data_IF_704761870856
#
_entry.id   IF_704761870856
#
_cell.length_a   1.000
_cell.length_b   1.000
_cell.length_c   1.000
_cell.angle_alpha   90.00
_cell.angle_beta   90.00
_cell.angle_gamma   90.00
#
_symmetry.space_group_name_H-M   'P 1'
#
loop_
_entity.id
_entity.type
_entity.pdbx_description
1 polymer ?
#
# COMPACT_ATOMS: atom_id res chain seq x y z
N UNK A 1 28.05 30.43 -10.31
CA UNK A 1 28.57 30.39 -8.74
C UNK A 1 27.20 29.60 -8.13
N UNK A 2 27.38 27.97 -8.52
CA UNK A 2 26.66 26.55 -8.23
C UNK A 2 28.15 25.79 -7.60
N UNK A 3 29.06 26.12 -7.56
CA UNK A 3 30.13 25.16 -6.96
C UNK A 3 30.75 25.21 -5.86
N UNK A 4 29.94 26.61 -5.03
CA UNK A 4 29.96 26.55 -3.67
C UNK A 4 28.73 25.44 -2.52
N UNK A 5 28.57 24.49 -2.47
CA UNK A 5 27.84 23.81 -1.67
C UNK A 5 27.00 24.90 -0.58
N UNK A 6 25.69 24.71 -0.53
CA UNK A 6 25.35 25.63 0.50
C UNK A 6 26.34 25.27 1.91
N UNK A 7 26.52 25.86 3.14
CA UNK A 7 27.31 25.94 3.98
C UNK A 7 26.90 25.14 4.99
N UNK A 8 26.01 24.40 5.00
CA UNK A 8 25.55 22.94 5.34
C UNK A 8 26.19 22.29 5.79
N UNK A 9 26.87 21.66 6.74
CA UNK A 9 27.49 20.58 7.25
C UNK A 9 27.11 19.32 6.52
N UNK A 10 28.19 18.58 5.56
CA UNK A 10 27.99 17.40 5.27
C UNK A 10 27.32 15.71 6.00
N UNK A 11 27.96 16.78 7.73
CA UNK A 11 27.60 15.15 8.66
C UNK A 11 26.06 15.33 8.63
N UNK A 12 25.52 16.67 8.43
CA UNK A 12 23.94 16.19 8.61
C UNK A 12 23.02 16.00 7.39
N UNK A 13 23.51 16.38 6.57
CA UNK A 13 23.06 15.51 4.93
C UNK A 13 23.13 14.03 5.13
N UNK A 14 24.81 13.99 5.39
CA UNK A 14 24.94 11.89 5.29
C UNK A 14 24.02 11.31 6.45
N UNK A 15 23.65 12.08 7.59
CA UNK A 15 22.82 11.92 8.48
C UNK A 15 21.55 11.68 8.01
N UNK A 16 20.75 12.79 7.21
CA UNK A 16 19.23 12.73 7.00
C UNK A 16 19.25 11.63 5.89
N UNK A 17 20.39 11.61 5.03
CA UNK A 17 20.43 10.61 3.73
C UNK A 17 20.28 8.89 4.37
N UNK A 18 20.97 8.81 5.94
CA UNK A 18 21.17 7.46 6.49
C UNK A 18 19.40 7.40 7.07
N UNK A 19 18.68 8.26 7.58
CA UNK A 19 17.63 7.98 8.40
C UNK A 19 16.79 8.12 7.41
N UNK A 20 16.52 8.51 5.77
CA UNK A 20 15.45 8.55 5.02
C UNK A 20 15.89 6.91 4.44
N UNK A 21 17.42 6.42 4.26
CA UNK A 21 17.22 5.18 3.92
C UNK A 21 16.67 3.96 5.03
N UNK A 22 17.28 4.35 5.79
CA UNK A 22 15.84 3.36 7.21
C UNK A 22 15.05 3.54 7.75
N UNK A 23 14.22 4.75 7.28
CA UNK A 23 12.72 4.93 7.40
C UNK A 23 12.03 4.40 6.26
N UNK A 24 12.48 4.31 5.01
CA UNK A 24 11.89 3.38 3.68
C UNK A 24 12.28 2.04 3.87
N UNK A 25 13.41 1.02 4.90
CA UNK A 25 13.26 -0.19 5.27
C UNK A 25 12.27 -0.33 6.21
N UNK A 26 12.28 0.57 6.87
CA UNK A 26 10.94 0.26 8.05
C UNK A 26 9.79 0.42 7.71
N UNK A 27 9.58 1.28 7.02
CA UNK A 27 8.16 1.31 6.41
C UNK A 27 7.62 -0.10 5.23
N UNK A 28 8.75 -0.26 4.88
CA UNK A 28 8.87 -1.75 3.55
C UNK A 28 8.54 -3.04 5.04
N UNK A 29 9.39 -3.18 6.36
CA UNK A 29 8.67 -4.28 6.54
C UNK A 29 7.71 -4.32 7.32
N UNK A 30 7.41 -2.82 7.72
CA UNK A 30 5.87 -2.37 8.10
C UNK A 30 4.89 -3.39 7.14
N UNK A 31 4.64 -2.99 6.55
CA UNK A 31 3.83 -3.32 5.00
C UNK A 31 3.76 -5.12 4.99
N UNK A 32 5.13 -5.41 4.83
CA UNK A 32 5.43 -7.20 4.71
C UNK A 32 5.00 -8.04 6.18
N UNK A 33 5.25 -7.46 6.99
CA UNK A 33 4.53 -7.26 8.06
C UNK A 33 3.16 -7.97 8.53
N UNK A 34 2.35 -9.87 8.61
CA UNK A 34 1.32 -10.28 8.89
C UNK A 34 0.72 -9.89 10.59
N UNK A 35 2.12 -9.77 11.29
CA UNK A 35 1.53 -9.79 12.96
C UNK A 35 1.23 -8.60 13.83
N UNK A 36 0.17 -8.42 13.88
CA UNK A 36 -0.01 -6.88 14.60
C UNK A 36 0.85 -6.71 15.35
N UNK A 37 1.34 -7.68 16.60
CA UNK A 37 2.56 -7.29 17.31
C UNK A 37 3.60 -6.52 17.00
N UNK A 38 4.01 -7.32 16.37
CA UNK A 38 5.33 -6.30 15.28
C UNK A 38 4.85 -5.74 14.67
N UNK A 39 4.15 -5.14 13.83
CA UNK A 39 3.58 -4.33 12.96
C UNK A 39 3.59 -2.96 13.95
N UNK A 40 3.65 -3.22 15.22
CA UNK A 40 2.91 -2.02 16.11
C UNK A 40 4.46 -1.52 16.55
N UNK A 41 5.34 -2.25 16.97
CA UNK A 41 6.68 -2.06 17.51
C UNK A 41 6.92 -1.17 16.36
N UNK A 42 7.47 -1.79 15.04
CA UNK A 42 7.96 -0.79 13.44
C UNK A 42 7.32 0.09 13.31
N UNK A 43 5.95 0.51 13.57
CA UNK A 43 5.34 1.49 13.32
C UNK A 43 5.57 2.78 14.67
N UNK A 44 6.20 2.04 15.44
CA UNK A 44 6.50 2.88 16.74
C UNK A 44 7.74 3.25 15.93
N UNK A 45 9.04 2.46 15.58
CA UNK A 45 10.26 3.25 15.05
C UNK A 45 10.02 4.22 14.03
N UNK A 46 9.18 3.74 12.89
CA UNK A 46 9.00 4.76 11.85
C UNK A 46 8.34 6.36 12.72
N UNK A 47 7.99 6.49 13.42
CA UNK A 47 7.52 7.77 13.95
C UNK A 47 8.67 8.02 14.86
N UNK A 48 9.54 7.69 15.50
CA UNK A 48 10.77 7.45 15.91
C UNK A 48 11.44 8.68 14.53
N UNK A 49 11.40 7.52 13.39
CA UNK A 49 12.06 8.65 12.43
C UNK A 49 12.05 9.26 11.93
N UNK A 50 10.57 9.23 11.33
CA UNK A 50 10.12 10.73 11.08
C UNK A 50 10.05 11.95 12.21
N UNK A 51 9.66 11.91 13.50
CA UNK A 51 10.40 13.39 14.55
C UNK A 51 11.72 13.40 14.30
N UNK A 52 12.92 12.74 14.12
CA UNK A 52 14.18 12.57 14.29
C UNK A 52 14.43 13.19 12.75
N UNK A 53 13.38 13.68 11.78
CA UNK A 53 14.03 14.23 10.75
C UNK A 53 13.38 15.78 10.68
N UNK A 54 12.47 15.42 11.12
CA UNK A 54 11.50 16.69 11.82
C UNK A 54 12.68 17.37 12.58
N UNK A 55 13.26 16.83 13.44
CA UNK A 55 14.12 17.56 14.28
C UNK A 55 15.61 18.78 13.13
N UNK A 56 15.97 17.38 12.44
CA UNK A 56 16.81 17.87 11.55
C UNK A 56 16.70 18.82 10.79
N UNK A 57 15.27 19.18 10.21
CA UNK A 57 14.78 20.02 9.46
C UNK A 57 14.86 21.08 10.11
N UNK A 58 14.20 21.58 11.56
CA UNK A 58 14.45 22.82 12.16
C UNK A 58 16.28 22.82 12.38
N UNK A 59 16.76 22.12 12.95
CA UNK A 59 18.48 22.61 12.63
C UNK A 59 18.93 23.31 11.57
N UNK A 60 18.80 22.60 10.18
CA UNK A 60 18.26 23.15 9.17
C UNK A 60 17.98 24.83 9.23
N UNK A 61 16.18 24.56 9.02
CA UNK A 61 15.74 25.88 9.26
C UNK A 61 16.44 27.31 10.30
N UNK A 62 17.17 26.87 11.35
CA UNK A 62 18.21 27.66 12.62
C UNK A 62 19.41 28.13 11.57
N UNK A 63 20.07 27.56 11.12
CA UNK A 63 21.26 27.99 10.40
C UNK A 63 21.27 29.01 9.33
N UNK A 64 22.43 29.71 9.52
CA UNK A 64 22.69 31.22 8.81
C UNK A 64 22.81 31.02 7.44
N UNK A 65 22.29 30.18 6.73
CA UNK A 65 22.14 30.14 5.50
C UNK A 65 21.97 31.39 4.56
N UNK A 66 22.12 32.04 3.86
CA UNK A 66 22.15 33.45 3.04
C UNK A 66 20.95 33.40 1.96
N UNK A 67 20.21 32.58 2.02
CA UNK A 67 19.09 31.92 1.32
C UNK A 67 18.06 30.85 1.53
N UNK A 68 17.59 30.69 2.80
CA UNK A 68 17.69 29.63 3.58
C UNK A 68 15.75 29.52 3.54
N UNK A 69 14.74 30.32 3.25
CA UNK A 69 13.60 30.60 3.48
C UNK A 69 12.72 29.55 2.74
N UNK A 70 12.80 29.88 1.02
CA UNK A 70 12.31 28.92 -0.04
C UNK A 70 12.70 27.50 0.12
N UNK A 71 13.44 27.20 0.39
CA UNK A 71 14.68 25.55 0.37
C UNK A 71 13.99 25.24 1.57
N UNK A 72 13.99 25.35 2.90
CA UNK A 72 13.90 24.64 4.14
C UNK A 72 11.78 24.80 3.79
N UNK A 73 11.51 26.03 3.43
CA UNK A 73 9.56 25.37 3.06
C UNK A 73 9.67 24.45 2.21
N UNK A 74 10.55 24.34 1.41
CA UNK A 74 10.30 23.11 0.54
C UNK A 74 10.87 21.91 0.94
N UNK A 75 11.45 21.35 2.15
CA UNK A 75 11.66 20.76 2.86
C UNK A 75 11.29 20.01 4.18
N UNK A 76 10.81 21.17 4.50
CA UNK A 76 9.26 20.97 5.02
C UNK A 76 8.44 20.20 4.96
N UNK A 77 8.02 21.13 3.29
CA UNK A 77 6.73 20.64 2.64
C UNK A 77 7.29 19.08 2.09
N UNK A 78 8.12 18.73 2.06
CA UNK A 78 8.23 17.48 1.08
C UNK A 78 8.32 16.27 2.46
N UNK A 79 8.75 16.75 3.40
CA UNK A 79 8.53 16.07 4.30
C UNK A 79 7.27 15.34 5.48
N UNK A 80 6.40 16.62 4.83
CA UNK A 80 4.81 16.78 5.30
C UNK A 80 4.07 15.91 4.30
N UNK A 81 4.94 15.92 3.07
CA UNK A 81 4.31 14.63 1.88
C UNK A 81 4.49 13.37 2.59
N UNK A 82 5.76 13.48 2.95
CA UNK A 82 5.93 11.82 3.13
C UNK A 82 5.26 11.25 4.13
N UNK A 83 4.97 12.18 5.08
CA UNK A 83 3.99 11.56 6.51
C UNK A 83 2.80 11.45 6.01
N UNK A 84 2.37 11.83 5.11
CA UNK A 84 0.92 11.85 4.32
C UNK A 84 0.64 10.83 3.91
N UNK A 85 1.84 10.32 2.87
CA UNK A 85 2.09 9.13 2.10
C UNK A 85 1.94 7.93 2.77
N UNK A 86 2.98 8.17 4.26
CA UNK A 86 2.75 6.71 5.04
C UNK A 86 1.37 7.04 5.48
N UNK A 87 0.82 7.72 5.76
CA UNK A 87 -0.49 7.43 6.53
C UNK A 87 -1.29 7.11 5.65
N UNK A 88 -1.22 7.21 4.50
CA UNK A 88 -1.89 6.79 3.35
C UNK A 88 -1.87 4.98 3.24
N UNK A 89 -0.90 4.79 2.82
CA UNK A 89 -0.27 3.70 3.46
C UNK A 89 -0.78 2.34 4.13
N UNK A 90 -0.70 3.75 5.20
CA UNK A 90 -1.12 2.24 6.61
C UNK A 90 -2.58 2.55 6.59
N UNK A 91 -3.48 3.40 5.98
CA UNK A 91 -5.14 3.29 5.94
C UNK A 91 -5.17 1.84 5.16
N UNK A 92 -4.20 2.14 3.87
CA UNK A 92 -4.84 0.98 2.61
C UNK A 92 -4.46 -0.49 3.84
N UNK A 93 -3.03 -0.47 3.93
CA UNK A 93 -2.38 -1.77 5.17
C UNK A 93 -3.74 -2.31 6.41
N UNK A 94 -4.11 -1.37 7.55
CA UNK A 94 -4.78 -1.68 8.26
C UNK A 94 -5.96 -1.62 8.01
N UNK A 95 -6.45 -1.05 7.33
CA UNK A 95 -8.35 -1.31 6.77
C UNK A 95 -8.06 -1.84 5.54
N UNK A 96 -7.86 -3.13 5.18
CA UNK A 96 -8.29 -3.96 4.16
C UNK A 96 -9.72 -4.17 4.15
N UNK A 97 -10.39 -4.64 3.21
CA UNK A 97 -11.98 -5.10 3.06
C UNK A 97 -12.32 -5.45 4.60
N UNK A 98 -12.72 -5.34 5.50
CA UNK A 98 -13.48 -5.31 6.79
C UNK A 98 -14.07 -7.01 6.80
N UNK A 99 -13.60 -7.52 7.99
CA UNK A 99 -14.12 -9.09 7.36
C UNK A 99 -15.24 -9.10 7.65
N UNK A 100 -16.36 -8.38 8.01
CA UNK A 100 -17.43 -8.69 7.20
C UNK A 100 -17.72 -8.30 6.38
N UNK A 101 -17.81 -7.51 5.90
CA UNK A 101 -17.61 -7.49 3.63
C UNK A 101 -17.48 -8.55 3.59
N UNK A 102 -16.19 -9.09 3.44
CA UNK A 102 -15.90 -10.36 2.96
C UNK A 102 -16.36 -11.14 3.29
N UNK A 103 -17.14 -11.65 4.37
CA UNK A 103 -18.14 -12.59 4.90
C UNK A 103 -19.41 -12.35 3.77
N UNK A 104 -20.25 -11.15 3.66
CA UNK A 104 -21.16 -10.82 3.45
C UNK A 104 -20.74 -10.95 1.83
N UNK A 105 -20.33 -10.64 1.37
CA UNK A 105 -19.77 -11.29 0.04
C UNK A 105 -19.88 -12.33 -0.70
N UNK A 106 -19.04 -13.40 0.27
CA UNK A 106 -18.96 -14.70 -0.06
C UNK A 106 -20.50 -15.44 0.02
N UNK A 107 -20.90 -14.66 0.85
CA UNK A 107 -22.70 -15.74 1.18
C UNK A 107 -23.39 -14.66 0.08
N UNK A 108 -23.31 -13.60 -0.51
CA UNK A 108 -24.01 -13.88 -1.46
C UNK A 108 -23.41 -14.00 -2.75
N UNK A 109 -22.12 -14.64 -2.76
CA UNK A 109 -21.96 -15.30 -4.12
C UNK A 109 -22.38 -17.31 -4.34
N UNK A 110 -22.90 -17.45 -2.69
CA UNK A 110 -23.60 -18.66 -2.82
C UNK A 110 -24.87 -18.66 -2.91
N UNK A 111 -25.15 -17.66 -2.76
CA UNK A 111 -26.75 -17.35 -2.61
C UNK A 111 -27.24 -16.99 -3.98
N UNK A 112 -26.62 -16.24 -4.65
CA UNK A 112 -27.03 -15.24 -6.35
C UNK A 112 -27.44 -16.48 -6.38
N UNK A 113 -26.45 -18.19 -7.22
CA UNK A 113 -27.11 -18.38 -8.31
C UNK A 113 -28.55 -19.97 -8.02
N UNK A 114 -28.97 -19.79 -6.14
CA UNK A 114 -29.81 -19.92 -5.56
C UNK A 114 -31.09 -19.65 -6.10
N UNK A 115 -31.02 -18.15 -5.95
CA UNK A 115 -32.07 -17.06 -6.41
C UNK A 115 -32.40 -16.96 -7.78
N UNK A 116 -31.47 -16.93 -8.72
CA UNK A 116 -31.31 -16.77 -10.01
C UNK A 116 -32.14 -18.37 -10.23
N UNK A 117 -32.16 -19.55 -9.54
CA UNK A 117 -32.02 -20.72 -10.42
C UNK A 117 -33.95 -21.12 -10.68
N UNK A 118 -34.73 -20.13 -10.60
CA UNK A 118 -36.12 -20.52 -11.12
C UNK A 118 -36.05 -19.86 -12.15
N UNK A 119 -35.39 -18.34 -12.87
CA UNK A 119 -34.99 -18.19 -14.11
C UNK A 119 -34.37 -19.53 -14.62
N UNK A 120 -33.13 -19.94 -14.75
CA UNK A 120 -32.55 -21.06 -14.89
C UNK A 120 -34.05 -21.96 -16.03
N UNK A 121 -34.85 -22.71 -14.67
CA UNK A 121 -36.23 -23.27 -15.36
C UNK A 121 -36.81 -22.50 -16.49
N UNK A 122 -37.11 -21.32 -15.92
CA UNK A 122 -37.82 -20.51 -17.00
C UNK A 122 -37.42 -20.20 -18.53
N UNK A 123 -35.88 -20.17 -18.46
CA UNK A 123 -35.50 -19.70 -20.00
C UNK A 123 -35.31 -21.24 -20.84
N UNK A 124 -34.73 -22.35 -19.63
CA UNK A 124 -34.92 -23.77 -20.64
C UNK A 124 -36.52 -24.33 -20.86
N UNK A 125 -38.04 -23.77 -20.44
CA UNK A 125 -39.02 -23.99 -20.98
C UNK A 125 -39.20 -23.10 -22.32
N UNK A 126 -39.13 -21.61 -22.03
CA UNK A 126 -38.71 -20.89 -23.42
C UNK A 126 -38.07 -21.63 -24.36
N UNK A 127 -37.04 -21.87 -23.97
CA UNK A 127 -36.03 -22.57 -25.54
C UNK A 127 -35.92 -24.11 -26.19
N UNK A 128 -37.39 -24.74 -25.31
CA UNK A 128 -37.72 -26.25 -25.44
C UNK A 128 -36.70 -27.21 -25.21
N UNK A 129 -35.59 -26.64 -24.55
CA UNK A 129 -34.32 -26.96 -24.60
C UNK A 129 -33.95 -27.68 -23.02
N UNK A 130 -34.13 -28.83 -22.96
CA UNK A 130 -33.04 -29.47 -21.79
C UNK A 130 -32.01 -29.08 -21.20
N UNK A 131 -31.38 -28.84 -22.04
CA UNK A 131 -29.93 -28.67 -21.83
C UNK A 131 -29.44 -27.13 -21.40
N UNK A 132 -30.31 -26.03 -21.95
CA UNK A 132 -30.17 -24.48 -21.78
C UNK A 132 -30.06 -24.16 -20.26
N UNK A 133 -30.62 -24.68 -18.74
CA UNK A 133 -30.43 -24.13 -17.48
C UNK A 133 -29.18 -24.95 -17.06
N UNK A 134 -29.06 -26.31 -17.64
CA UNK A 134 -27.39 -26.81 -17.16
C UNK A 134 -26.57 -25.54 -17.47
N UNK A 135 -26.34 -25.45 -18.70
CA UNK A 135 -25.45 -24.70 -19.67
C UNK A 135 -25.32 -23.12 -18.58
N UNK A 136 -26.37 -22.59 -18.61
CA UNK A 136 -26.74 -21.12 -17.67
C UNK A 136 -26.18 -21.71 -16.07
N UNK A 137 -26.24 -22.81 -15.73
CA UNK A 137 -26.22 -22.61 -14.49
C UNK A 137 -24.42 -23.11 -14.09
N UNK A 138 -24.00 -23.86 -14.50
CA UNK A 138 -22.64 -23.98 -15.11
C UNK A 138 -21.72 -22.56 -15.60
N UNK A 139 -22.34 -21.63 -16.65
CA UNK A 139 -21.46 -20.72 -16.61
C UNK A 139 -21.62 -19.32 -15.38
N UNK A 140 -23.07 -19.61 -14.99
CA UNK A 140 -23.21 -18.82 -13.87
C UNK A 140 -22.22 -18.58 -12.58
N UNK A 141 -21.82 -20.28 -12.62
CA UNK A 141 -20.95 -20.68 -11.35
C UNK A 141 -20.02 -20.56 -11.70
N UNK A 142 -19.09 -20.52 -12.97
CA UNK A 142 -17.98 -19.75 -13.18
C UNK A 142 -17.40 -18.54 -13.03
N UNK A 143 -18.43 -18.16 -13.64
CA UNK A 143 -18.63 -16.52 -13.53
C UNK A 143 -18.77 -15.95 -11.88
N UNK A 144 -19.00 -16.47 -10.55
CA UNK A 144 -19.20 -15.78 -9.66
C UNK A 144 -17.75 -16.80 -9.15
N UNK A 145 -17.45 -18.06 -9.50
CA UNK A 145 -16.08 -18.44 -8.91
C UNK A 145 -15.17 -17.37 -9.32
N UNK A 146 -15.05 -17.02 -10.28
CA UNK A 146 -13.76 -16.75 -11.29
C UNK A 146 -13.72 -14.43 -10.48
N UNK A 147 -15.15 -14.15 -10.55
CA UNK A 147 -15.37 -13.25 -9.39
C UNK A 147 -14.58 -13.08 -8.29
N UNK A 148 -14.73 -14.24 -6.85
CA UNK A 148 -14.35 -14.94 -6.10
C UNK A 148 -13.06 -14.59 -5.70
N UNK A 149 -12.26 -15.46 -6.68
CA UNK A 149 -10.87 -15.20 -6.89
C UNK A 149 -9.98 -14.29 -7.27
N UNK A 150 -10.79 -13.33 -8.17
CA UNK A 150 -10.20 -12.05 -8.14
C UNK A 150 -9.96 -10.91 -6.84
N UNK A 151 -11.48 -11.09 -6.38
CA UNK A 151 -11.57 -10.52 -5.13
C UNK A 151 -11.16 -10.89 -4.26
N UNK A 152 -10.71 -12.03 -3.56
CA UNK A 152 -9.62 -12.56 -2.81
C UNK A 152 -8.15 -12.49 -2.92
N UNK A 153 -7.26 -12.44 -4.10
CA UNK A 153 -6.30 -11.71 -4.84
C UNK A 153 -6.06 -10.41 -4.16
N UNK A 154 -6.76 -9.71 -4.70
CA UNK A 154 -6.89 -7.96 -4.41
C UNK A 154 -7.17 -8.12 -3.17
N UNK A 155 -7.15 -8.08 -2.60
CA UNK A 155 -7.66 -7.95 -0.73
C UNK A 155 -6.39 -7.58 -0.03
N UNK A 156 -5.09 -8.48 -0.22
CA UNK A 156 -4.11 -7.62 0.33
C UNK A 156 -3.05 -7.69 -0.74
N UNK A 157 -2.86 -6.31 -1.10
CA UNK A 157 -1.96 -6.09 -1.78
C UNK A 157 -0.45 -5.78 -1.84
N UNK A 158 -0.41 -6.27 -0.15
CA UNK A 158 1.24 -6.69 0.31
C UNK A 158 1.47 -7.90 0.96
N UNK A 159 1.10 -9.30 0.57
CA UNK A 159 0.68 -10.48 0.54
C UNK A 159 2.16 -11.02 -0.04
N UNK A 160 2.19 -10.66 -1.20
CA UNK A 160 3.37 -11.20 -2.30
C UNK A 160 2.65 -12.73 -2.74
N UNK A 161 1.29 -12.99 -2.84
CA UNK A 161 0.97 -14.22 -3.17
C UNK A 161 0.52 -13.88 -4.31
N UNK A 162 0.58 -12.70 -5.26
CA UNK A 162 -0.14 -11.91 -6.46
C UNK A 162 0.60 -12.02 -7.47
N UNK A 163 0.45 -12.37 -8.45
CA UNK A 163 1.04 -11.18 -9.68
C UNK A 163 0.60 -9.86 -9.57
N UNK A 164 -0.73 -9.47 -9.20
CA UNK A 164 -0.91 -7.68 -8.91
C UNK A 164 -0.03 -7.06 -7.74
N UNK A 165 0.41 -8.09 -7.18
CA UNK A 165 0.65 -7.07 -6.09
C UNK A 165 2.04 -6.21 -5.86
N UNK A 166 1.74 -5.26 -4.64
CA UNK A 166 3.19 -4.51 -5.36
C UNK A 166 4.19 -4.60 -5.01
N UNK A 167 5.53 -5.05 -5.78
CA UNK A 167 6.84 -5.22 -5.56
C UNK A 167 8.14 -4.25 -5.64
N UNK A 168 8.05 -4.36 -3.78
CA UNK A 168 8.94 -3.59 -2.83
C UNK A 168 10.27 -4.06 -2.83
N UNK A 169 10.45 -5.15 -3.65
CA UNK A 169 12.09 -5.52 -3.20
C UNK A 169 13.06 -5.00 -4.61
N UNK A 170 11.95 -3.90 -5.77
CA UNK A 170 13.02 -2.84 -6.04
C UNK A 170 13.35 -1.41 -5.17
N UNK A 171 13.02 -1.78 -3.46
CA UNK A 171 12.93 -0.95 -2.58
C UNK A 171 14.72 -0.76 -2.84
N UNK A 172 15.36 -2.17 -2.58
CA UNK A 172 16.57 -2.48 -2.67
C UNK A 172 17.59 -1.95 -3.30
N UNK A 173 16.83 -1.17 -4.55
CA UNK A 173 17.82 -0.40 -5.36
C UNK A 173 18.49 0.60 -5.23
N UNK A 174 17.88 1.16 -4.27
CA UNK A 174 18.10 2.85 -3.24
C UNK A 174 19.83 1.84 -2.45
N UNK A 175 19.92 1.24 -2.36
CA UNK A 175 21.30 0.57 -2.04
C UNK A 175 22.09 0.80 -2.80
N UNK A 176 22.36 0.91 -3.75
CA UNK A 176 23.04 0.45 -5.03
C UNK A 176 23.62 2.19 -5.68
N UNK A 177 22.72 2.74 -6.15
CA UNK A 177 22.93 4.21 -6.27
C UNK A 177 23.29 5.36 -6.02
N UNK A 178 23.44 5.03 -4.96
CA UNK A 178 23.92 6.73 -3.95
C UNK A 178 25.01 6.18 -3.64
N UNK A 179 26.07 5.59 -3.68
CA UNK A 179 27.16 5.45 -3.65
C UNK A 179 28.12 6.46 -4.48
N UNK A 180 28.85 7.36 -4.57
CA UNK A 180 29.76 7.36 -4.96
C UNK A 180 31.09 6.45 -5.87
#
# INVERSE_FOLDING_TARGET
DWIKAAELPLDLLKTLSNKLKFLVINIREYLLTEDSKKRKFILQAIYEDLSDIAQLNDKIRTSPLKSNSALVARIIHCHNLMCLAFERLRVIREYNSPRSLRAFTKVFIFLMPLLLSPYYVFSGRQTESAWTPYYISVMVSFLYGSLQAVQDKLDDPFDGIGEDDVKLGQVDIFNVQLMP
#
